data_IF_237201614960
#
_entry.id   IF_237201614960
#
_cell.length_a   1.000
_cell.length_b   1.000
_cell.length_c   1.000
_cell.angle_alpha   90.00
_cell.angle_beta   90.00
_cell.angle_gamma   90.00
#
_symmetry.space_group_name_H-M   'P 1'
#
loop_
_entity.id
_entity.type
_entity.pdbx_description
1 polymer ?
#
# COMPACT_ATOMS: atom_id res chain seq x y z
N UNK A 1 9.90 -3.23 14.01
CA UNK A 1 9.04 -1.76 14.75
C UNK A 1 8.43 -2.03 13.88
N UNK A 2 7.53 -1.09 14.16
CA UNK A 2 6.19 -0.51 13.43
C UNK A 2 6.19 0.53 12.65
N UNK A 3 5.91 1.10 11.14
CA UNK A 3 5.89 2.25 10.53
C UNK A 3 4.38 2.41 10.26
N UNK A 4 3.92 3.55 10.07
CA UNK A 4 3.13 4.26 9.66
C UNK A 4 2.79 5.20 8.71
N UNK A 5 1.47 5.19 7.93
CA UNK A 5 1.55 6.08 6.89
C UNK A 5 -0.05 6.31 6.41
N UNK A 6 -0.15 7.50 6.41
CA UNK A 6 -1.20 7.85 5.66
C UNK A 6 -1.63 8.44 4.68
N UNK A 7 -2.33 7.86 3.31
CA UNK A 7 -1.71 7.39 1.91
C UNK A 7 -3.52 8.47 1.39
N UNK A 8 -3.43 9.75 1.36
CA UNK A 8 -4.64 10.14 0.30
C UNK A 8 -4.05 11.08 -0.64
N UNK A 9 -4.67 10.97 -2.13
CA UNK A 9 -4.28 11.51 -2.82
C UNK A 9 -4.81 11.24 -4.18
N UNK A 10 -5.38 10.64 -4.58
CA UNK A 10 -5.51 10.18 -5.72
C UNK A 10 -6.53 10.86 -6.09
N UNK A 11 -7.01 11.87 -6.77
CA UNK A 11 -7.40 12.95 -7.62
C UNK A 11 -8.49 12.86 -8.69
N UNK A 12 -9.22 13.56 -8.60
CA UNK A 12 -9.97 13.93 -10.35
C UNK A 12 -8.79 14.02 -11.53
N UNK A 13 -8.05 14.43 -10.95
CA UNK A 13 -6.88 14.54 -12.43
C UNK A 13 -5.96 13.17 -12.51
N UNK A 14 -5.56 12.44 -11.61
CA UNK A 14 -4.59 11.44 -11.11
C UNK A 14 -5.73 10.32 -10.47
N UNK A 15 -6.36 9.16 -10.99
CA UNK A 15 -6.82 8.55 -10.34
C UNK A 15 -6.59 7.40 -10.09
N UNK A 16 -4.95 7.16 -9.88
CA UNK A 16 -4.45 6.10 -9.39
C UNK A 16 -3.44 7.15 -8.24
N UNK A 17 -2.61 6.60 -7.29
CA UNK A 17 -1.81 7.07 -6.30
C UNK A 17 -1.05 5.64 -5.94
N UNK A 18 0.99 5.89 -6.38
CA UNK A 18 1.75 5.05 -6.41
C UNK A 18 2.17 5.77 -4.84
N UNK A 19 2.41 4.75 -3.59
CA UNK A 19 3.80 5.56 -2.83
C UNK A 19 4.35 4.42 -2.68
N UNK A 20 5.75 4.91 -2.19
CA UNK A 20 7.04 3.94 -1.81
C UNK A 20 6.45 3.66 0.03
N UNK A 21 6.80 2.33 0.64
CA UNK A 21 6.50 2.36 1.65
C UNK A 21 7.85 1.86 2.68
N UNK A 22 8.68 1.33 1.36
CA UNK A 22 9.80 0.58 2.16
C UNK A 22 10.58 0.94 0.65
N UNK A 23 11.88 2.09 0.66
CA UNK A 23 12.99 1.98 0.12
C UNK A 23 13.69 0.60 -0.06
N UNK A 24 14.40 0.62 -1.05
CA UNK A 24 15.54 -0.49 -1.63
C UNK A 24 16.35 -0.07 -0.63
N UNK A 25 17.23 -0.61 0.36
CA UNK A 25 18.12 -1.19 0.84
C UNK A 25 17.92 -0.33 2.67
N UNK A 26 16.75 0.01 2.62
CA UNK A 26 15.86 0.31 3.94
C UNK A 26 16.27 -1.04 4.82
N UNK A 27 16.91 -1.87 4.41
CA UNK A 27 16.74 -3.05 5.72
C UNK A 27 16.09 -3.59 6.58
N UNK A 28 14.69 -3.31 6.47
CA UNK A 28 13.85 -3.29 6.97
C UNK A 28 13.10 -4.60 6.67
N UNK A 29 12.56 -5.14 8.02
CA UNK A 29 11.74 -6.38 7.87
C UNK A 29 10.32 -6.48 8.27
N UNK A 30 9.49 -6.60 7.40
CA UNK A 30 8.04 -6.62 7.94
C UNK A 30 7.31 -8.20 7.73
N UNK A 31 6.27 -8.45 8.66
CA UNK A 31 5.95 -9.67 8.90
C UNK A 31 4.13 -9.42 8.54
N UNK A 32 3.43 -8.08 8.52
CA UNK A 32 2.28 -7.96 8.84
C UNK A 32 2.31 -6.47 8.18
N UNK A 33 1.08 -6.09 7.23
CA UNK A 33 0.13 -4.87 6.86
C UNK A 33 -0.83 -5.01 7.33
N UNK A 34 -1.08 -3.80 7.86
CA UNK A 34 -2.67 -3.06 8.09
C UNK A 34 -3.15 -2.03 7.47
N UNK A 35 -4.48 -2.26 6.51
CA UNK A 35 -4.67 -1.29 5.73
C UNK A 35 -5.90 -0.59 5.97
N UNK A 36 -6.55 0.47 6.27
CA UNK A 36 -7.81 1.02 6.80
C UNK A 36 -8.32 2.39 5.89
N UNK A 37 -9.39 1.84 5.28
CA UNK A 37 -10.13 3.05 4.19
C UNK A 37 -10.58 3.92 5.37
N UNK A 38 -10.42 4.68 5.94
CA UNK A 38 -10.42 6.19 6.58
C UNK A 38 -11.39 6.71 5.73
N UNK A 39 -11.63 6.81 4.79
CA UNK A 39 -12.22 7.84 4.13
C UNK A 39 -14.27 8.10 4.64
N UNK A 40 -14.87 8.83 4.73
CA UNK A 40 -16.00 9.21 5.33
C UNK A 40 -17.15 8.31 4.25
N UNK A 41 -16.79 8.13 3.25
CA UNK A 41 -18.06 8.21 2.31
C UNK A 41 -17.42 6.71 0.68
N UNK A 42 -16.19 6.87 0.76
CA UNK A 42 -15.85 5.79 -0.68
C UNK A 42 -14.77 4.86 -0.22
N UNK A 43 -14.75 3.86 -0.81
CA UNK A 43 -14.31 2.84 -1.37
C UNK A 43 -13.41 2.86 -2.13
N UNK A 44 -11.94 1.73 -1.87
CA UNK A 44 -11.28 2.41 -2.83
C UNK A 44 -10.59 0.98 -2.75
N UNK A 45 -9.39 1.33 -4.13
CA UNK A 45 -8.94 -0.70 -4.64
C UNK A 45 -7.17 0.23 -4.09
N UNK A 46 -6.73 -1.31 -3.88
CA UNK A 46 -5.18 -1.26 -3.05
C UNK A 46 -4.91 -2.53 -3.44
N UNK A 47 -3.49 -2.11 -4.51
CA UNK A 47 -2.39 -3.34 -4.53
C UNK A 47 -1.41 -2.85 -3.81
N UNK A 48 -0.83 -4.22 -3.44
CA UNK A 48 0.70 -3.92 -2.75
C UNK A 48 1.40 -5.24 -2.55
N UNK A 49 2.55 -4.36 -3.79
CA UNK A 49 3.74 -5.31 -3.67
C UNK A 49 4.62 -4.71 -4.27
N UNK A 50 6.06 -5.73 -4.37
CA UNK A 50 7.31 -5.33 -4.02
C UNK A 50 7.85 -5.08 -5.77
N UNK A 51 9.23 -4.73 -5.79
CA UNK A 51 9.50 -4.49 -7.45
C UNK A 51 11.14 -4.08 -7.07
N UNK A 52 11.67 -4.40 -7.83
CA UNK A 52 12.92 -4.66 -8.18
C UNK A 52 13.13 -3.79 -9.33
N UNK A 53 14.09 -2.78 -9.77
CA UNK A 53 14.69 -2.03 -10.75
C UNK A 53 14.68 -3.21 -11.92
N UNK A 54 14.15 -2.88 -12.97
CA UNK A 54 14.10 -3.87 -14.53
C UNK A 54 13.46 -5.45 -14.14
N UNK A 55 13.48 -5.55 -12.86
CA UNK A 55 12.91 -7.11 -12.49
C UNK A 55 11.41 -7.36 -12.53
N UNK A 56 10.96 -6.08 -12.97
CA UNK A 56 9.20 -6.12 -12.51
C UNK A 56 8.70 -6.33 -11.16
N UNK A 57 7.51 -6.30 -10.99
CA UNK A 57 6.56 -6.39 -9.82
C UNK A 57 6.25 -7.46 -9.19
N UNK A 58 5.90 -7.82 -7.82
CA UNK A 58 5.49 -9.33 -7.21
C UNK A 58 4.45 -8.76 -6.39
N UNK A 59 3.43 -8.79 -6.27
CA UNK A 59 1.78 -8.39 -5.82
C UNK A 59 1.86 -9.45 -4.79
N UNK A 60 1.76 -8.33 -3.26
CA UNK A 60 1.35 -9.19 -2.12
C UNK A 60 -0.17 -9.30 -1.96
N UNK A 61 -0.92 -7.78 -2.51
CA UNK A 61 -2.16 -7.60 -2.95
C UNK A 61 -2.20 -7.57 -4.06
N UNK A 62 -3.52 -7.78 -4.88
CA UNK A 62 -3.92 -7.57 -5.83
C UNK A 62 -5.48 -7.02 -6.19
N UNK A 63 -5.52 -5.82 -6.72
CA UNK A 63 -6.94 -5.04 -6.69
C UNK A 63 -7.69 -5.46 -5.79
N UNK A 64 -7.58 -5.26 -4.63
CA UNK A 64 -8.30 -5.55 -3.26
C UNK A 64 -9.38 -4.28 -3.23
N UNK A 65 -10.40 -4.91 -2.66
CA UNK A 65 -11.35 -3.47 -2.37
C UNK A 65 -11.25 -3.53 -0.81
N UNK A 66 -11.21 -1.81 -0.45
CA UNK A 66 -11.74 -1.99 0.93
C UNK A 66 -12.60 -0.79 0.78
N UNK A 67 -13.66 -1.47 1.60
CA UNK A 67 -14.83 -1.02 2.14
C UNK A 67 -14.58 0.27 3.11
N UNK A 68 -15.53 0.69 2.94
CA UNK A 68 -15.26 2.19 4.30
C UNK A 68 -14.90 1.79 6.04
N UNK A 69 -14.10 2.35 6.52
CA UNK A 69 -14.66 1.74 7.72
C UNK A 69 -13.58 0.26 8.18
N UNK A 70 -13.30 -0.32 7.08
CA UNK A 70 -13.01 -1.94 7.12
C UNK A 70 -11.21 -1.79 7.38
N UNK A 71 -10.33 -2.82 8.45
CA UNK A 71 -9.12 -3.02 8.04
C UNK A 71 -8.87 -4.42 7.59
N UNK A 72 -7.95 -4.39 6.60
CA UNK A 72 -7.59 -5.14 6.09
C UNK A 72 -6.07 -5.86 6.60
N UNK A 73 -5.59 -6.86 7.44
CA UNK A 73 -4.80 -7.03 7.98
C UNK A 73 -4.37 -8.86 7.31
N UNK A 74 -2.65 -8.40 6.34
CA UNK A 74 -2.56 -9.08 5.81
C UNK A 74 -0.89 -9.99 6.37
N UNK A 75 -1.04 -11.12 6.88
CA UNK A 75 0.51 -11.63 7.28
C UNK A 75 1.42 -11.85 5.74
N UNK A 76 2.85 -11.77 5.91
CA UNK A 76 3.54 -11.92 4.60
C UNK A 76 5.02 -11.52 5.45
N UNK A 77 5.76 -12.50 4.93
CA UNK A 77 7.40 -12.14 5.17
C UNK A 77 7.54 -11.36 3.54
N UNK A 78 8.75 -10.42 4.50
CA UNK A 78 8.99 -9.23 3.37
C UNK A 78 10.66 -8.90 4.78
N UNK A 79 11.59 -8.67 3.82
CA UNK A 79 12.84 -8.49 4.52
C UNK A 79 13.88 -7.83 3.16
N UNK A 80 14.10 -6.62 2.78
CA UNK A 80 14.85 -6.26 2.19
C UNK A 80 16.42 -5.63 2.32
N UNK A 81 16.71 -6.21 3.64
CA UNK A 81 18.52 -6.16 3.86
C UNK A 81 19.02 -6.96 2.55
N UNK A 82 19.10 -7.73 2.10
CA UNK A 82 20.15 -8.41 1.32
C UNK A 82 19.47 -8.27 -0.21
N UNK A 83 18.25 -7.58 -0.57
CA UNK A 83 17.84 -7.95 -1.79
C UNK A 83 17.78 -6.36 -2.18
N UNK A 84 17.16 -5.91 -3.51
CA UNK A 84 17.31 -4.47 -4.24
C UNK A 84 15.66 -3.89 -4.35
N UNK A 85 14.72 -4.81 -3.79
CA UNK A 85 12.93 -4.79 -3.92
C UNK A 85 12.84 -3.76 -2.49
N UNK A 86 11.99 -2.40 -3.28
CA UNK A 86 11.00 -1.83 -2.36
C UNK A 86 9.88 -2.37 -2.47
N UNK A 87 9.18 -1.84 -1.05
CA UNK A 87 7.96 -1.71 -1.33
C UNK A 87 6.89 -0.82 -1.54
N UNK A 88 5.44 -1.08 -2.34
CA UNK A 88 4.57 -0.05 -2.67
C UNK A 88 3.22 -0.60 -2.52
N UNK A 89 2.90 0.82 -2.27
CA UNK A 89 1.12 0.11 -2.55
C UNK A 89 0.66 1.70 -3.37
N UNK A 90 -0.37 0.85 -4.37
CA UNK A 90 -1.36 1.77 -5.20
C UNK A 90 -2.51 1.96 -4.83
N UNK A 91 -3.00 3.45 -4.72
CA UNK A 91 -4.45 3.93 -4.21
C UNK A 91 -5.26 3.91 -5.90
N UNK A 92 -6.07 2.93 -5.86
CA UNK A 92 -6.85 3.74 -6.80
C UNK A 92 -8.38 3.82 -6.19
N UNK A 93 -8.78 5.24 -6.82
CA UNK A 93 -10.10 5.85 -6.37
C UNK A 93 -11.21 5.01 -7.21
N UNK A 94 -12.61 4.91 -6.36
CA UNK A 94 -13.43 4.26 -7.36
C UNK A 94 -14.53 5.41 -7.75
N UNK A 95 -14.32 6.55 -7.02
CA UNK A 95 -15.28 7.69 -7.31
C UNK A 95 -14.26 9.32 -7.38
N UNK A 96 -15.67 9.88 -7.57
CA UNK A 96 -14.51 11.29 -7.84
C UNK A 96 -14.20 11.95 -6.79
N UNK A 97 -14.62 11.53 -5.27
CA UNK A 97 -13.71 11.69 -4.06
C UNK A 97 -12.47 11.35 -3.75
N UNK A 98 -11.69 11.27 -2.80
CA UNK A 98 -10.39 11.58 -3.04
C UNK A 98 -10.29 10.41 -1.45
N UNK A 99 -9.85 9.37 -1.90
CA UNK A 99 -9.51 8.32 -0.48
C UNK A 99 -8.34 8.34 -0.14
N UNK A 100 -8.57 7.59 1.32
CA UNK A 100 -7.64 8.15 2.12
C UNK A 100 -7.44 6.67 2.65
N UNK A 101 -6.45 6.03 3.17
CA UNK A 101 -6.26 4.96 3.27
C UNK A 101 -4.70 4.92 4.55
N UNK A 102 -4.80 4.45 6.39
CA UNK A 102 -4.35 4.74 7.09
C UNK A 102 -3.06 2.89 6.72
N UNK A 103 -1.78 2.93 6.64
CA UNK A 103 -1.38 1.51 6.74
C UNK A 103 -0.41 1.73 7.28
N UNK A 104 -0.25 0.56 8.28
CA UNK A 104 0.72 0.24 9.71
C UNK A 104 1.72 -1.06 9.02
N UNK A 105 2.37 -1.00 8.78
CA UNK A 105 3.65 -2.19 8.80
C UNK A 105 4.40 -2.67 10.18
N UNK A 106 3.98 -3.76 10.57
CA UNK A 106 4.83 -4.29 11.59
C UNK A 106 5.73 -5.46 10.84
#
# INVERSE_FOLDING_TARGET
>A
MARYFNITGASSAAAELTRELLAVGDGVRVSSISLTNVHADTKCTVDVYIEKSLSGKFYILKSVELPIGVTLVHDFTFDNSTNQYGLYLKLTKSASETPSVDVILK
#
